data_IF_623408955338
#
_entry.id   IF_623408955338
#
_cell.length_a   1.000
_cell.length_b   1.000
_cell.length_c   1.000
_cell.angle_alpha   90.00
_cell.angle_beta   90.00
_cell.angle_gamma   90.00
#
_symmetry.space_group_name_H-M   'P 1'
#
loop_
_entity.id
_entity.type
_entity.pdbx_description
1 polymer ?
#
# COMPACT_ATOMS: atom_id res chain seq x y z
N UNK A 1 -25.45 -1.56 2.08
CA UNK A 1 -24.63 -2.86 1.98
C UNK A 1 -23.28 -2.70 1.12
N UNK A 2 -23.36 -1.27 0.32
CA UNK A 2 -21.75 -0.68 -0.25
C UNK A 2 -20.26 -1.17 0.64
N UNK A 3 -20.61 -0.55 1.62
CA UNK A 3 -19.34 0.36 2.17
C UNK A 3 -18.44 -0.67 2.67
N UNK A 4 -19.70 -2.18 3.27
CA UNK A 4 -18.53 -3.49 3.57
C UNK A 4 -17.93 -4.33 2.78
N UNK A 5 -18.63 -4.85 1.11
CA UNK A 5 -17.97 -4.79 0.15
C UNK A 5 -16.87 -4.52 -0.52
N UNK A 6 -16.68 -2.71 -0.21
CA UNK A 6 -16.35 -2.11 -0.55
C UNK A 6 -14.86 -2.27 0.24
N UNK A 7 -14.95 -2.19 1.87
CA UNK A 7 -14.00 -2.28 3.06
C UNK A 7 -12.99 -4.05 2.63
N UNK A 8 -13.40 -4.97 2.31
CA UNK A 8 -13.63 -5.85 1.91
C UNK A 8 -12.50 -5.86 0.77
N UNK A 9 -13.04 -5.57 -0.29
CA UNK A 9 -11.93 -5.44 -1.64
C UNK A 9 -10.68 -4.31 -1.36
N UNK A 10 -11.04 -3.61 -0.55
CA UNK A 10 -9.77 -2.91 -0.53
C UNK A 10 -8.87 -3.58 0.74
N UNK A 11 -8.88 -4.09 1.35
CA UNK A 11 -8.37 -5.42 2.19
C UNK A 11 -7.60 -6.27 1.47
N UNK A 12 -8.24 -6.83 0.40
CA UNK A 12 -7.82 -8.04 -0.31
C UNK A 12 -6.66 -7.61 -1.13
N UNK A 13 -6.99 -6.15 -1.83
CA UNK A 13 -6.23 -5.22 -2.90
C UNK A 13 -4.57 -4.98 -1.56
N UNK A 14 -4.78 -4.24 -0.48
CA UNK A 14 -3.92 -3.83 -0.35
C UNK A 14 -3.21 -5.20 0.50
N UNK A 15 -3.88 -6.37 0.78
CA UNK A 15 -2.36 -7.55 1.46
C UNK A 15 -2.39 -7.97 0.17
N UNK A 16 -2.61 -8.11 -0.94
CA UNK A 16 -2.02 -8.95 -2.09
C UNK A 16 -0.77 -8.18 -2.61
N UNK A 17 -1.04 -6.75 -2.59
CA UNK A 17 0.03 -5.62 -3.01
C UNK A 17 0.80 -5.83 -2.01
N UNK A 18 0.98 -6.00 -0.40
CA UNK A 18 1.95 -5.70 0.11
C UNK A 18 2.74 -7.42 0.18
N UNK A 19 1.85 -8.57 0.17
CA UNK A 19 2.95 -9.77 -0.02
C UNK A 19 3.30 -9.68 -1.64
N UNK A 20 3.12 -8.87 -2.50
CA UNK A 20 4.38 -8.79 -3.82
C UNK A 20 5.13 -7.57 -3.36
N UNK A 21 4.97 -6.99 -2.90
CA UNK A 21 6.12 -5.71 -2.01
C UNK A 21 7.10 -6.64 -1.50
N UNK A 22 6.69 -7.71 -0.40
CA UNK A 22 7.54 -8.36 0.46
C UNK A 22 8.43 -9.07 -0.16
N UNK A 23 7.61 -10.15 -1.25
CA UNK A 23 8.49 -10.42 -2.55
C UNK A 23 8.96 -10.57 -3.05
N UNK A 24 8.95 -8.90 -3.48
CA UNK A 24 10.03 -8.19 -4.13
C UNK A 24 11.80 -8.13 -3.71
N UNK A 25 11.69 -7.85 -2.30
CA UNK A 25 12.81 -7.77 -1.59
C UNK A 25 14.04 -9.21 -1.74
N UNK A 26 13.28 -10.14 -1.56
CA UNK A 26 14.48 -11.46 -1.76
C UNK A 26 14.37 -12.15 -2.66
N UNK A 27 13.54 -11.70 -4.03
CA UNK A 27 13.58 -12.63 -5.24
C UNK A 27 14.95 -11.66 -6.05
N UNK A 28 15.44 -12.51 -6.59
CA UNK A 28 17.15 -12.75 -7.15
C UNK A 28 17.30 -11.72 -8.47
N UNK A 29 16.37 -11.80 -9.44
CA UNK A 29 16.51 -11.22 -10.49
C UNK A 29 15.83 -9.38 -10.45
N UNK A 30 16.75 -8.76 -10.49
CA UNK A 30 16.31 -7.17 -10.22
C UNK A 30 16.89 -6.61 -11.41
N UNK A 31 18.01 -6.89 -12.27
CA UNK A 31 18.67 -7.09 -12.98
C UNK A 31 19.50 -8.27 -13.62
N UNK A 32 19.42 -8.23 -14.94
CA UNK A 32 19.95 -9.77 -15.78
C UNK A 32 20.86 -9.06 -16.91
N UNK A 33 21.72 -9.37 -17.54
CA UNK A 33 23.03 -9.27 -18.20
C UNK A 33 22.39 -9.62 -19.76
N UNK A 34 22.13 -8.10 -20.58
CA UNK A 34 21.79 -8.57 -21.74
C UNK A 34 23.02 -9.70 -22.67
N UNK A 35 22.83 -10.32 -23.67
CA UNK A 35 23.57 -11.36 -24.03
C UNK A 35 23.58 -10.89 -25.82
N UNK A 36 24.29 -9.42 -25.39
CA UNK A 36 24.58 -8.76 -26.57
C UNK A 36 26.13 -9.22 -26.89
N UNK A 37 26.98 -9.93 -27.71
CA UNK A 37 27.98 -9.87 -28.36
C UNK A 37 29.05 -10.37 -28.22
N UNK A 38 29.57 -10.85 -27.45
CA UNK A 38 31.13 -11.81 -26.69
C UNK A 38 31.29 -12.64 -26.48
N UNK A 39 31.41 -13.65 -27.49
CA UNK A 39 31.48 -15.00 -27.62
C UNK A 39 32.81 -15.91 -26.89
N UNK A 40 33.56 -14.94 -25.71
CA UNK A 40 34.48 -15.84 -24.89
C UNK A 40 33.86 -15.93 -23.62
N UNK A 41 32.62 -15.67 -23.22
CA UNK A 41 32.23 -16.35 -22.43
C UNK A 41 30.64 -16.35 -21.98
N UNK A 42 29.80 -17.36 -22.67
CA UNK A 42 28.65 -17.90 -21.78
C UNK A 42 28.66 -17.55 -20.49
N UNK A 43 28.03 -16.36 -19.89
CA UNK A 43 28.32 -16.25 -18.61
C UNK A 43 26.97 -15.44 -18.38
N UNK A 44 25.75 -15.85 -17.47
CA UNK A 44 24.78 -15.00 -17.22
C UNK A 44 24.92 -14.34 -15.64
N UNK A 45 24.88 -12.59 -16.14
CA UNK A 45 25.16 -12.01 -14.81
C UNK A 45 23.70 -11.68 -13.98
N UNK A 46 23.60 -12.24 -13.08
CA UNK A 46 22.24 -11.26 -12.04
C UNK A 46 22.17 -11.09 -11.23
N UNK A 47 21.44 -9.57 -10.99
CA UNK A 47 21.50 -9.09 -8.98
C UNK A 47 20.62 -9.25 -8.32
N UNK A 48 20.32 -8.54 -7.78
CA UNK A 48 19.30 -8.69 -6.52
C UNK A 48 19.71 -7.02 -5.59
N UNK A 49 18.99 -6.58 -4.30
CA UNK A 49 19.29 -5.81 -3.69
C UNK A 49 20.55 -6.35 -2.70
N UNK A 50 21.07 -6.96 -2.86
CA UNK A 50 21.57 -8.15 -1.49
C UNK A 50 22.93 -9.05 -2.18
N UNK A 51 22.89 -9.56 -2.88
CA UNK A 51 23.64 -10.07 -3.83
C UNK A 51 24.16 -9.66 -5.13
N UNK A 52 25.29 -10.45 -6.07
CA UNK A 52 25.19 -10.41 -7.42
C UNK A 52 26.01 -11.91 -7.80
N UNK A 53 25.11 -12.47 -8.61
CA UNK A 53 25.59 -13.84 -8.95
C UNK A 53 25.58 -14.08 -10.54
N UNK A 54 26.46 -15.19 -11.05
CA UNK A 54 26.68 -15.27 -12.02
C UNK A 54 26.85 -16.85 -12.38
N UNK A 55 26.65 -17.39 -13.57
CA UNK A 55 26.10 -18.88 -14.46
C UNK A 55 26.61 -18.55 -15.23
N UNK A 56 27.64 -19.69 -15.16
CA UNK A 56 28.84 -20.03 -16.35
C UNK A 56 27.86 -20.68 -17.14
N UNK A 57 28.78 -21.67 -18.52
CA UNK A 57 27.71 -22.38 -19.30
C UNK A 57 27.75 -23.99 -19.08
N UNK A 58 28.63 -24.23 -18.12
CA UNK A 58 28.66 -25.29 -17.03
C UNK A 58 26.98 -25.48 -16.31
N UNK A 59 26.32 -24.59 -16.43
CA UNK A 59 24.74 -24.28 -15.13
C UNK A 59 25.63 -24.11 -13.68
N UNK A 60 26.91 -24.12 -13.68
CA UNK A 60 27.35 -23.80 -12.05
C UNK A 60 27.11 -22.36 -11.85
N UNK A 61 26.21 -21.58 -10.92
CA UNK A 61 26.47 -20.01 -9.96
C UNK A 61 27.31 -20.03 -9.28
N UNK A 62 27.87 -19.04 -9.43
CA UNK A 62 28.85 -18.43 -7.98
C UNK A 62 28.29 -17.01 -7.88
N UNK A 63 27.80 -17.16 -6.52
CA UNK A 63 26.97 -15.83 -5.86
C UNK A 63 28.40 -15.01 -4.87
N UNK A 64 27.95 -13.25 -4.88
CA UNK A 64 28.64 -13.00 -3.91
C UNK A 64 27.80 -11.82 -3.49
N UNK A 65 27.74 -11.74 -2.11
CA UNK A 65 27.00 -11.08 -1.34
C UNK A 65 27.90 -9.35 -1.73
N UNK A 66 26.98 -8.50 -1.68
CA UNK A 66 27.91 -6.65 -2.27
C UNK A 66 28.48 -6.39 -0.90
N UNK A 67 30.18 -5.91 -0.57
CA UNK A 67 30.77 -5.81 0.34
C UNK A 67 29.81 -4.55 0.84
N UNK A 68 30.37 -3.89 2.18
CA UNK A 68 29.90 -3.56 3.24
C UNK A 68 29.23 -2.19 2.92
N UNK A 69 28.07 -1.71 3.68
CA UNK A 69 27.88 -0.51 3.19
C UNK A 69 28.72 1.06 2.66
N UNK A 70 29.99 0.74 2.69
CA UNK A 70 30.93 1.73 2.30
C UNK A 70 31.74 2.12 0.57
N UNK A 71 31.23 0.95 0.24
CA UNK A 71 32.18 0.63 -1.22
C UNK A 71 30.64 0.14 -2.18
N UNK A 72 29.54 0.05 -2.17
CA UNK A 72 28.43 -0.44 -2.74
C UNK A 72 27.34 1.03 -2.88
N UNK A 73 27.33 0.76 -4.53
CA UNK A 73 26.64 2.10 -5.19
C UNK A 73 25.44 2.67 -4.03
N UNK A 74 25.02 3.97 -4.58
CA UNK A 74 24.38 4.73 -3.36
C UNK A 74 23.03 4.24 -4.14
N UNK A 75 22.68 3.84 -5.42
CA UNK A 75 21.33 3.81 -5.17
C UNK A 75 20.62 2.77 -4.96
N UNK A 76 21.69 1.64 -4.68
CA UNK A 76 21.20 0.41 -4.30
C UNK A 76 21.20 0.44 -2.39
N UNK A 77 21.62 1.39 -1.84
CA UNK A 77 21.66 1.53 -0.26
C UNK A 77 20.31 2.41 -0.48
N UNK A 78 19.42 3.62 -1.16
CA UNK A 78 18.48 3.62 -1.04
C UNK A 78 17.87 2.78 -1.49
N UNK A 79 17.72 1.97 -2.52
CA UNK A 79 16.44 0.67 -2.66
C UNK A 79 16.23 0.11 -1.50
N UNK A 80 17.33 -0.41 -0.73
CA UNK A 80 17.30 -0.84 0.53
C UNK A 80 16.26 -0.36 1.45
N UNK A 81 16.75 0.49 1.59
CA UNK A 81 15.88 1.46 2.57
C UNK A 81 14.72 1.66 2.04
N UNK A 82 14.12 2.17 0.82
CA UNK A 82 12.83 2.33 0.93
C UNK A 82 12.15 0.99 0.41
N UNK A 83 12.45 -0.19 0.25
CA UNK A 83 12.21 -1.35 0.34
C UNK A 83 11.73 -1.74 1.74
N UNK A 84 12.80 -1.49 2.78
CA UNK A 84 12.67 -1.85 4.37
C UNK A 84 11.59 -1.17 4.49
N UNK A 85 11.48 0.48 4.32
CA UNK A 85 10.27 1.09 4.73
C UNK A 85 8.81 0.70 4.27
N UNK A 86 8.76 0.24 3.29
CA UNK A 86 7.65 -0.62 2.43
C UNK A 86 7.08 -1.65 3.19
N UNK A 87 7.61 -2.06 3.64
CA UNK A 87 7.30 -3.99 4.27
C UNK A 87 7.15 -3.37 5.64
N UNK A 88 7.92 -2.57 6.24
CA UNK A 88 7.45 -2.42 7.62
C UNK A 88 5.90 -1.06 7.56
N UNK A 89 5.86 -0.11 6.77
CA UNK A 89 4.39 0.53 6.74
C UNK A 89 3.48 -0.35 6.43
N UNK A 90 3.60 -1.34 5.19
CA UNK A 90 2.41 -2.15 5.19
C UNK A 90 2.15 -3.36 6.14
N UNK A 91 3.47 -3.17 6.78
CA UNK A 91 2.70 -4.60 8.29
C UNK A 91 1.97 -3.55 9.18
N UNK A 92 2.40 -1.92 9.54
CA UNK A 92 1.74 -1.42 10.21
C UNK A 92 -0.07 -1.20 9.69
N UNK A 93 0.10 -1.03 8.42
CA UNK A 93 -1.01 -0.79 7.74
C UNK A 93 -2.33 -1.76 7.80
N UNK A 94 -1.70 -3.06 7.70
CA UNK A 94 -2.29 -4.49 7.70
C UNK A 94 -3.25 -4.30 9.20
N UNK A 95 -1.98 -4.20 10.39
CA UNK A 95 -2.29 -4.81 11.57
C UNK A 95 -3.56 -3.16 11.96
N UNK A 96 -3.22 -2.44 11.56
CA UNK A 96 -4.31 -1.03 11.91
C UNK A 96 -5.92 -1.30 10.55
N UNK A 97 -5.62 -1.96 9.71
CA UNK A 97 -6.74 -2.52 8.40
C UNK A 97 -7.97 -3.44 9.42
N UNK A 98 -6.71 -4.60 9.87
CA UNK A 98 -7.26 -5.34 10.81
C UNK A 98 -8.41 -5.11 12.44
N UNK A 99 -8.09 -3.93 12.74
CA UNK A 99 -8.64 -3.80 13.84
C UNK A 99 -9.68 -2.43 13.37
N UNK A 100 -9.67 -1.78 12.33
CA UNK A 100 -10.35 -0.71 11.60
C UNK A 100 -11.86 -0.94 10.84
N UNK A 101 -11.75 -2.50 10.36
CA UNK A 101 -12.62 -2.66 9.38
C UNK A 101 -13.98 -2.98 10.80
N UNK A 102 -15.14 -2.88 9.98
CA UNK A 102 -16.19 -3.26 10.22
C UNK A 102 -16.70 -5.03 11.16
N UNK A 103 -16.03 -5.39 10.25
CA UNK A 103 -16.20 -7.08 10.53
C UNK A 103 -15.51 -7.35 12.05
N UNK A 104 -14.23 -6.35 12.17
CA UNK A 104 -13.49 -6.97 13.28
C UNK A 104 -14.16 -6.54 14.46
N UNK A 105 -14.81 -7.27 15.08
CA UNK A 105 -15.20 -6.96 16.97
C UNK A 105 -14.28 -7.15 17.89
N UNK A 106 -13.37 -6.10 17.80
CA UNK A 106 -12.42 -5.65 19.02
C UNK A 106 -13.47 -4.08 19.44
N UNK A 107 -13.67 -3.79 20.94
CA UNK A 107 -14.61 -3.25 20.88
C UNK A 107 -14.01 -2.07 20.74
N UNK A 108 -14.95 -1.05 20.90
CA UNK A 108 -14.44 0.34 20.33
C UNK A 108 -15.55 1.13 19.63
N UNK A 109 -15.38 2.30 19.72
CA UNK A 109 -16.65 3.08 18.49
C UNK A 109 -16.39 3.69 17.40
N UNK A 110 -17.58 3.42 16.32
CA UNK A 110 -17.21 3.55 15.42
C UNK A 110 -16.42 4.99 14.31
N UNK A 111 -16.45 5.77 15.69
CA UNK A 111 -15.66 6.83 14.84
C UNK A 111 -14.20 6.64 15.11
N UNK A 112 -13.57 6.02 16.06
CA UNK A 112 -12.15 5.07 16.57
C UNK A 112 -12.05 4.19 15.17
N UNK A 113 -12.69 3.40 14.95
CA UNK A 113 -12.96 2.06 13.60
C UNK A 113 -12.59 3.06 12.68
N UNK A 114 -13.20 4.01 12.13
CA UNK A 114 -13.02 4.96 11.22
C UNK A 114 -11.68 5.42 10.84
N UNK A 115 -11.61 5.93 12.38
CA UNK A 115 -10.15 6.51 12.01
C UNK A 115 -8.70 5.65 11.82
N UNK A 116 -8.89 4.76 12.65
CA UNK A 116 -8.07 3.26 12.27
C UNK A 116 -7.58 2.96 10.36
N UNK A 117 -9.02 2.36 9.68
CA UNK A 117 -8.77 2.22 8.74
C UNK A 117 -8.85 3.40 7.64
N UNK A 118 -8.68 4.66 8.05
CA UNK A 118 -8.11 5.55 7.35
C UNK A 118 -6.73 5.83 7.21
N UNK A 119 -6.20 5.68 8.97
CA UNK A 119 -4.71 5.54 9.28
C UNK A 119 -4.13 4.41 8.37
N UNK A 120 -4.54 3.36 8.11
CA UNK A 120 -4.43 2.29 7.33
C UNK A 120 -4.05 2.50 5.98
N UNK A 121 -4.93 3.41 5.54
CA UNK A 121 -5.35 3.65 3.85
C UNK A 121 -3.90 4.50 3.77
N UNK A 122 -3.50 5.26 4.47
CA UNK A 122 -2.44 6.20 4.68
C UNK A 122 -1.09 5.37 4.54
N UNK A 123 -0.87 4.27 5.40
CA UNK A 123 0.17 3.41 5.51
C UNK A 123 0.48 2.47 4.00
N UNK A 124 -0.74 2.20 3.48
CA UNK A 124 -0.48 1.67 2.54
C UNK A 124 -0.08 2.06 1.37
N UNK A 125 -0.98 3.57 1.17
CA UNK A 125 -0.32 4.58 0.04
C UNK A 125 1.15 4.81 0.27
N UNK A 126 1.81 4.95 1.50
CA UNK A 126 3.01 5.46 2.15
C UNK A 126 3.75 4.00 1.20
N UNK A 127 3.67 2.88 2.07
CA UNK A 127 4.50 1.73 1.57
C UNK A 127 4.37 1.66 -0.18
N UNK A 128 3.18 1.48 -0.61
CA UNK A 128 3.05 1.40 -2.32
C UNK A 128 3.76 2.47 -2.87
N UNK A 129 3.88 3.80 -2.76
CA UNK A 129 4.99 4.99 -2.99
C UNK A 129 6.35 4.80 -2.62
N UNK A 130 6.72 4.15 -1.29
CA UNK A 130 8.43 3.90 -1.45
C UNK A 130 8.42 2.84 -2.31
N UNK A 131 7.92 1.50 -2.56
CA UNK A 131 8.69 0.66 -3.09
C UNK A 131 8.07 1.09 -4.82
N UNK A 132 7.86 1.79 -5.05
CA UNK A 132 7.01 2.28 -6.75
C UNK A 132 8.31 3.23 -6.94
N UNK A 133 8.89 4.03 -6.12
CA UNK A 133 10.16 4.88 -5.70
C UNK A 133 11.65 4.26 -5.90
N UNK A 134 11.50 3.09 -5.13
CA UNK A 134 12.75 2.11 -5.21
C UNK A 134 12.89 1.40 -6.58
N UNK A 135 11.66 0.63 -6.81
CA UNK A 135 11.57 0.23 -8.44
C UNK A 135 11.81 1.42 -9.58
N UNK A 136 11.83 2.12 -9.73
CA UNK A 136 12.03 3.42 -10.57
C UNK A 136 12.80 3.73 -10.40
N UNK A 137 14.03 4.10 -9.24
CA UNK A 137 15.51 4.50 -9.36
C UNK A 137 16.25 3.49 -9.62
N UNK A 138 15.76 2.10 -9.61
CA UNK A 138 16.56 1.28 -10.01
C UNK A 138 16.57 0.91 -11.15
N UNK A 139 15.31 0.81 -12.02
CA UNK A 139 15.19 0.77 -13.54
C UNK A 139 15.87 2.16 -14.04
N UNK A 140 15.50 3.09 -13.53
CA UNK A 140 16.15 4.15 -14.42
C UNK A 140 17.56 4.11 -14.70
N UNK A 141 18.53 3.53 -13.46
CA UNK A 141 19.52 3.52 -13.29
C UNK A 141 20.07 2.03 -14.52
N UNK A 142 19.14 1.35 -14.26
CA UNK A 142 19.88 0.39 -15.66
C UNK A 142 19.55 0.42 -16.43
N UNK A 143 18.54 1.28 -16.89
CA UNK A 143 18.11 2.11 -18.39
C UNK A 143 18.91 3.26 -18.78
N UNK A 144 19.58 4.01 -17.68
CA UNK A 144 20.29 4.97 -18.62
C UNK A 144 21.84 4.22 -18.73
N UNK A 145 22.31 3.24 -17.90
CA UNK A 145 23.73 2.79 -18.33
C UNK A 145 24.08 1.73 -19.48
N UNK A 146 22.47 1.61 -19.78
CA UNK A 146 21.78 0.09 -21.01
C UNK A 146 22.38 1.63 -21.86
N UNK A 147 21.83 2.89 -22.26
CA UNK A 147 21.65 3.68 -23.27
C UNK A 147 22.74 4.71 -23.61
N UNK A 148 23.73 4.56 -22.69
CA UNK A 148 24.89 5.59 -22.49
C UNK A 148 26.06 4.78 -23.76
N UNK A 149 26.32 5.56 -24.31
CA UNK A 149 27.40 5.38 -25.90
C UNK A 149 28.61 4.96 -24.91
N UNK A 150 29.11 6.09 -23.91
CA UNK A 150 30.11 5.41 -23.27
C UNK A 150 30.47 4.72 -22.52
N UNK A 151 29.42 3.71 -22.12
CA UNK A 151 29.23 2.80 -20.73
C UNK A 151 29.90 1.50 -21.95
N UNK A 152 31.39 1.12 -21.52
CA UNK A 152 31.88 0.04 -22.24
C UNK A 152 31.70 -1.68 -21.41
N UNK A 153 30.85 -1.40 -20.28
CA UNK A 153 31.08 -2.49 -19.23
C UNK A 153 29.80 -3.18 -19.91
N UNK A 154 29.35 -4.45 -19.48
CA UNK A 154 28.16 -5.30 -19.51
C UNK A 154 27.18 -4.98 -19.41
N UNK A 155 26.01 -4.62 -20.28
CA UNK A 155 24.80 -4.23 -20.01
C UNK A 155 23.99 -4.92 -19.54
N UNK A 156 22.93 -4.57 -18.84
CA UNK A 156 21.82 -5.19 -17.99
C UNK A 156 20.56 -4.69 -18.25
N UNK A 157 19.57 -5.67 -18.59
CA UNK A 157 17.94 -5.84 -18.65
C UNK A 157 17.64 -5.49 -17.46
N UNK A 158 16.17 -5.14 -17.15
CA UNK A 158 15.36 -5.19 -16.42
C UNK A 158 14.93 -6.48 -15.90
N UNK A 159 14.78 -6.68 -14.56
CA UNK A 159 14.68 -8.17 -14.12
C UNK A 159 13.02 -8.09 -13.43
N UNK A 160 12.43 -9.52 -13.75
CA UNK A 160 11.66 -9.76 -13.01
C UNK A 160 11.10 -9.11 -11.77
N UNK A 161 11.79 -8.86 -10.75
CA UNK A 161 11.71 -8.71 -9.35
C UNK A 161 10.92 -6.68 -9.66
N UNK A 162 11.28 -5.97 -10.35
CA UNK A 162 10.94 -4.70 -11.12
C UNK A 162 9.54 -4.43 -11.20
N UNK A 163 8.96 -5.47 -12.03
CA UNK A 163 7.72 -5.54 -12.25
C UNK A 163 6.96 -6.00 -11.41
N UNK A 164 6.98 -6.98 -10.69
CA UNK A 164 6.44 -7.54 -9.38
C UNK A 164 6.45 -6.42 -8.46
N UNK A 165 7.23 -6.06 -8.30
CA UNK A 165 7.40 -4.53 -7.39
C UNK A 165 5.96 -3.13 -7.98
N UNK A 166 6.66 -3.15 -9.11
CA UNK A 166 5.65 -2.50 -9.80
C UNK A 166 4.10 -2.35 -9.14
N UNK A 167 3.88 -3.78 -9.81
CA UNK A 167 2.19 -4.52 -9.48
C UNK A 167 1.93 -4.60 -8.23
N UNK A 168 2.85 -4.75 -7.31
CA UNK A 168 2.65 -4.78 -5.57
C UNK A 168 2.01 -3.52 -5.39
N UNK A 169 3.10 -2.43 -5.51
CA UNK A 169 3.14 -0.93 -5.66
C UNK A 169 1.69 -0.06 -5.72
N UNK A 170 1.24 -0.52 -6.85
CA UNK A 170 0.07 -0.30 -7.45
C UNK A 170 -1.47 -0.91 -6.67
N UNK A 171 -1.17 -2.12 -6.20
CA UNK A 171 -2.21 -2.72 -5.55
C UNK A 171 -2.43 -2.09 -4.03
N UNK A 172 -1.30 -1.83 -3.69
CA UNK A 172 -1.25 -0.98 -2.21
C UNK A 172 -1.87 0.31 -2.45
N UNK A 173 -1.35 0.91 -3.26
CA UNK A 173 -2.06 2.57 -3.54
C UNK A 173 -3.18 2.73 -4.12
N UNK A 174 -3.76 1.33 -4.98
CA UNK A 174 -5.84 1.77 -5.02
C UNK A 174 -5.98 1.13 -3.80
N UNK A 175 -5.99 -0.20 -3.52
CA UNK A 175 -6.20 -0.49 -2.12
C UNK A 175 -6.40 0.54 -0.74
N UNK A 176 -5.40 1.54 -0.91
CA UNK A 176 -5.07 2.30 -0.01
C UNK A 176 -5.73 3.28 0.23
N UNK A 177 -6.32 3.56 -1.24
CA UNK A 177 -7.24 4.73 -1.20
C UNK A 177 -8.46 4.69 -1.72
N UNK A 178 -8.66 3.53 -1.69
CA UNK A 178 -9.92 2.68 -1.08
C UNK A 178 -10.38 2.85 -0.03
N UNK A 179 -9.76 2.23 0.67
CA UNK A 179 -9.76 2.24 2.54
C UNK A 179 -9.39 4.10 3.18
N UNK A 180 -9.29 5.26 2.33
CA UNK A 180 -9.09 6.34 2.60
C UNK A 180 -10.27 6.77 2.43
N UNK A 181 -11.00 6.34 1.68
CA UNK A 181 -12.86 7.13 0.38
C UNK A 181 -13.58 6.28 1.12
N UNK A 182 -13.94 5.22 1.25
CA UNK A 182 -14.52 4.11 1.97
C UNK A 182 -15.29 5.11 3.40
N UNK A 183 -14.79 6.09 3.64
CA UNK A 183 -15.20 6.81 5.22
C UNK A 183 -15.27 8.16 4.78
N UNK A 184 -14.51 8.51 4.17
CA UNK A 184 -15.04 10.13 3.34
C UNK A 184 -16.78 10.53 3.15
N UNK A 185 -17.28 9.30 2.61
CA UNK A 185 -18.60 9.19 2.20
C UNK A 185 -19.29 9.03 3.46
N UNK A 186 -19.04 8.42 4.55
CA UNK A 186 -19.57 8.09 5.53
C UNK A 186 -19.95 9.41 7.10
N UNK A 187 -18.49 10.38 6.69
CA UNK A 187 -18.56 11.42 7.24
C UNK A 187 -18.96 12.57 6.43
N UNK A 188 -19.23 12.57 4.97
CA UNK A 188 -19.68 13.62 4.04
C UNK A 188 -21.20 13.70 4.80
N UNK A 189 -21.58 12.48 4.50
CA UNK A 189 -23.26 12.08 5.12
C UNK A 189 -23.60 12.86 6.50
N UNK A 190 -22.54 12.38 7.55
CA UNK A 190 -22.96 12.77 8.93
C UNK A 190 -22.85 14.12 9.13
N UNK A 191 -22.11 15.47 8.45
CA UNK A 191 -21.73 16.51 7.99
C UNK A 191 -23.15 17.36 7.49
N UNK A 192 -23.31 16.35 6.53
CA UNK A 192 -24.99 16.95 5.89
C UNK A 192 -25.95 16.70 6.90
N UNK A 193 -25.81 15.79 7.45
CA UNK A 193 -26.98 15.62 8.95
C UNK A 193 -26.59 16.65 10.36
N UNK A 194 -25.95 16.75 10.58
CA UNK A 194 -26.09 17.82 11.50
C UNK A 194 -25.98 19.35 11.18
N UNK A 195 -25.36 19.72 9.55
CA UNK A 195 -26.09 21.37 9.05
C UNK A 195 -27.25 20.97 8.97
N UNK A 196 -28.27 19.74 8.50
CA UNK A 196 -30.05 20.08 8.64
C UNK A 196 -30.58 19.99 10.07
N UNK A 197 -30.05 19.30 10.78
CA UNK A 197 -30.29 19.47 12.28
C UNK A 197 -29.88 21.06 13.01
N UNK A 198 -28.94 21.31 12.63
CA UNK A 198 -28.95 22.76 13.02
C UNK A 198 -30.00 23.80 12.31
N UNK A 199 -30.66 23.83 11.54
CA UNK A 199 -31.82 24.53 10.56
C UNK A 199 -33.03 24.18 11.31
N UNK A 200 -33.42 23.20 12.21
CA UNK A 200 -34.84 23.24 12.83
C UNK A 200 -34.78 23.78 14.21
N UNK A 201 -34.74 24.81 14.60
CA UNK A 201 -34.90 24.65 16.09
C UNK A 201 -35.79 23.86 17.06
N UNK A 202 -35.27 23.08 17.55
CA UNK A 202 -36.14 22.08 18.29
C UNK A 202 -36.60 23.68 19.82
N UNK A 203 -37.24 24.13 19.51
CA UNK A 203 -38.01 25.20 20.93
C UNK A 203 -37.61 23.47 21.69
N UNK A 204 -36.89 24.19 22.79
CA UNK A 204 -37.05 23.26 23.88
C UNK A 204 -37.80 23.68 24.96
N UNK A 205 -39.37 23.42 24.36
CA UNK A 205 -40.16 24.18 26.18
C UNK A 205 -39.95 23.18 26.97
N UNK A 206 -39.45 23.75 27.97
CA UNK A 206 -39.05 23.31 29.66
C UNK A 206 -40.33 22.95 30.19
N UNK A 207 -41.33 22.21 30.31
CA UNK A 207 -42.52 22.16 30.80
C UNK A 207 -42.07 21.05 32.02
N UNK A 208 -42.23 21.91 33.03
CA UNK A 208 -41.76 21.19 34.51
C UNK A 208 -43.28 20.10 35.14
N UNK A 209 -43.03 19.45 34.53
CA UNK A 209 -44.56 18.28 34.71
C UNK A 209 -43.93 17.71 36.36
N UNK A 210 -44.37 18.17 36.76
CA UNK A 210 -44.26 17.30 38.21
C UNK A 210 -45.11 15.90 38.70
N UNK A 211 -44.97 14.99 38.60
CA UNK A 211 -45.96 14.06 38.78
C UNK A 211 -46.92 13.45 37.53
N UNK A 212 -46.57 12.64 36.49
CA UNK A 212 -47.53 11.04 36.39
C UNK A 212 -47.01 10.70 35.67
N UNK A 213 -47.62 9.09 36.24
CA UNK A 213 -47.20 7.98 35.40
C UNK A 213 -47.53 7.77 34.32
N UNK A 214 -47.16 6.70 33.43
CA UNK A 214 -47.95 6.34 32.54
C UNK A 214 -48.77 6.96 31.30
N UNK A 215 -48.10 6.62 30.13
CA UNK A 215 -48.65 5.69 29.01
C UNK A 215 -47.86 5.94 27.53
N UNK A 216 -47.33 4.89 26.92
CA UNK A 216 -46.99 5.50 25.53
C UNK A 216 -47.52 5.53 24.52
N UNK A 217 -48.16 6.21 23.37
CA UNK A 217 -48.72 6.83 22.82
C UNK A 217 -47.75 6.71 21.72
N UNK A 218 -48.03 6.24 20.23
CA UNK A 218 -47.90 6.55 19.12
C UNK A 218 -49.39 7.38 18.32
N UNK A 219 -48.85 8.45 18.22
CA UNK A 219 -49.88 9.46 17.35
C UNK A 219 -49.13 9.28 15.89
N UNK A 220 -49.57 8.55 14.59
CA UNK A 220 -49.79 9.02 13.38
C UNK A 220 -50.82 10.19 13.38
N UNK A 221 -50.69 10.84 12.23
CA UNK A 221 -51.74 11.97 11.67
C UNK A 221 -51.54 11.72 10.32
N UNK A 222 -52.28 11.66 9.63
CA UNK A 222 -52.50 11.61 8.43
C UNK A 222 -53.53 13.03 8.54
N UNK A 223 -52.87 13.38 7.41
CA UNK A 223 -54.63 14.67 6.39
C UNK A 223 -54.96 15.81 7.01
N UNK A 224 -54.76 16.49 5.59
CA UNK A 224 -55.94 17.50 5.51
C UNK A 224 -55.46 18.90 5.87
N UNK A 225 -55.15 19.83 5.16
CA UNK A 225 -55.77 20.23 4.04
C UNK A 225 -55.05 20.37 2.41
#
# INVERSE_FOLDING_TARGET
>A
MGNMATEIVAFVLTISGWILVSSTLPIDYWKVSSVDGTVITTATFWSNLWKTCVTDSTGVSNCKDFPSMLALDVYIQVCRGLMIAAVCLGFFGATLALVGMKCTKIGGSETTKARLTVLSGFHFVLSGLCCMTACSIYAHRVTTDFFDPLFVAQKFELGAALFIGWAGSVLCILGGLIFCLSLSEGSSARRVRDGYSRKHPVISLNISCRNCRTYRARLCDRHFD
#
